data_IF_159669430359
#
_entry.id   IF_159669430359
#
_cell.length_a   1.000
_cell.length_b   1.000
_cell.length_c   1.000
_cell.angle_alpha   90.00
_cell.angle_beta   90.00
_cell.angle_gamma   90.00
#
_symmetry.space_group_name_H-M   'P 1'
#
loop_
_entity.id
_entity.type
_entity.pdbx_description
1 polymer ?
#
# COMPACT_ATOMS: atom_id res chain seq x y z
N UNK A 1 -0.26 -9.17 -16.91
CA UNK A 1 0.10 -10.63 -17.02
C UNK A 1 1.26 -11.15 -17.40
N UNK A 2 2.55 -12.11 -17.60
CA UNK A 2 3.19 -12.04 -17.91
C UNK A 2 3.48 -13.21 -18.62
N UNK A 3 2.95 -13.98 -19.69
CA UNK A 3 2.78 -14.63 -20.40
C UNK A 3 3.94 -15.52 -20.41
N UNK A 4 5.13 -15.31 -20.70
CA UNK A 4 6.08 -16.04 -20.17
C UNK A 4 6.36 -16.94 -19.08
N UNK A 5 6.19 -15.95 -18.36
CA UNK A 5 6.55 -16.94 -16.50
C UNK A 5 5.02 -17.51 -16.01
N UNK A 6 4.25 -16.27 -16.22
CA UNK A 6 2.34 -17.06 -16.15
C UNK A 6 2.25 -18.03 -16.50
N UNK A 7 1.90 -18.18 -17.84
CA UNK A 7 1.78 -19.61 -18.97
C UNK A 7 2.71 -20.41 -18.89
N UNK A 8 3.37 -19.85 -19.58
CA UNK A 8 4.29 -20.72 -20.06
C UNK A 8 5.26 -22.03 -19.34
N UNK A 9 5.65 -20.83 -18.40
CA UNK A 9 6.52 -21.87 -17.21
C UNK A 9 5.42 -21.79 -15.95
N UNK A 10 3.66 -21.85 -16.19
CA UNK A 10 3.76 -22.78 -15.46
C UNK A 10 3.10 -21.78 -14.20
N UNK A 11 3.85 -21.12 -13.42
CA UNK A 11 3.53 -20.15 -12.06
C UNK A 11 2.21 -20.15 -11.42
N UNK A 12 1.34 -19.60 -12.25
CA UNK A 12 -0.02 -19.96 -11.57
C UNK A 12 -0.54 -21.08 -10.91
N UNK A 13 -0.05 -21.99 -12.05
CA UNK A 13 -0.62 -23.61 -11.78
C UNK A 13 0.66 -23.94 -10.35
N UNK A 14 1.55 -23.59 -10.51
CA UNK A 14 2.63 -23.97 -9.49
C UNK A 14 2.10 -23.34 -7.89
N UNK A 15 1.38 -22.17 -7.88
CA UNK A 15 1.11 -21.48 -6.69
C UNK A 15 -0.22 -21.79 -6.64
N UNK A 16 -1.36 -22.37 -7.69
CA UNK A 16 -2.84 -22.40 -7.07
C UNK A 16 -2.64 -23.83 -6.57
N UNK A 17 -1.08 -25.11 -6.97
CA UNK A 17 -0.93 -26.31 -6.73
C UNK A 17 -0.33 -26.20 -5.42
N UNK A 18 -0.20 -25.32 -4.38
CA UNK A 18 -0.14 -25.33 -3.06
C UNK A 18 -1.42 -25.49 -2.54
N UNK A 19 -2.19 -25.41 -2.73
CA UNK A 19 -3.54 -26.29 -2.13
C UNK A 19 -3.96 -27.89 -1.89
N UNK A 20 -2.77 -28.38 -2.96
CA UNK A 20 -2.65 -29.87 -2.52
C UNK A 20 -2.21 -30.78 -1.70
N UNK A 21 -1.42 -29.50 -0.77
CA UNK A 21 -0.43 -29.57 0.67
C UNK A 21 -1.07 -29.35 1.75
N UNK A 22 -1.85 -27.71 1.11
CA UNK A 22 -2.14 -26.76 2.12
C UNK A 22 -3.75 -26.83 1.94
N UNK A 23 -4.85 -27.85 2.07
CA UNK A 23 -5.83 -27.94 1.33
C UNK A 23 -6.98 -26.69 2.01
N UNK A 24 -6.79 -25.86 3.35
CA UNK A 24 -7.41 -24.77 3.35
C UNK A 24 -6.96 -23.09 2.81
N UNK A 25 -5.75 -23.23 1.95
CA UNK A 25 -5.36 -22.14 1.59
C UNK A 25 -5.90 -21.98 0.06
N UNK A 26 -6.42 -20.25 0.44
CA UNK A 26 -7.20 -20.12 -1.00
C UNK A 26 -6.60 -19.17 -1.76
N UNK A 27 -6.03 -19.16 -3.06
CA UNK A 27 -5.31 -18.61 -4.47
C UNK A 27 -6.13 -18.16 -4.77
N UNK A 28 -5.91 -16.59 -4.91
CA UNK A 28 -6.87 -15.43 -6.05
C UNK A 28 -6.14 -14.59 -6.59
N UNK A 29 -6.21 -14.53 -7.73
CA UNK A 29 -5.62 -13.75 -9.09
C UNK A 29 -5.69 -12.14 -8.42
N UNK A 30 -5.02 -11.31 -8.79
CA UNK A 30 -5.19 -9.42 -8.15
C UNK A 30 -5.29 -9.38 -9.98
N UNK A 31 -5.72 -8.42 -10.45
CA UNK A 31 -6.22 -7.48 -10.91
C UNK A 31 -5.76 -5.96 -11.00
N UNK A 32 -4.87 -5.36 -11.43
CA UNK A 32 -4.46 -3.99 -10.86
C UNK A 32 -2.77 -3.94 -10.18
N UNK A 33 -2.99 -3.41 -8.96
CA UNK A 33 -2.17 -3.61 -8.29
C UNK A 33 -1.26 -2.19 -7.79
N UNK A 34 -1.17 -1.15 -8.68
CA UNK A 34 -0.10 -0.22 -8.81
C UNK A 34 1.23 -0.91 -9.85
N UNK A 35 0.93 -2.28 -10.42
CA UNK A 35 1.81 -2.38 -11.59
C UNK A 35 1.09 -2.94 -12.80
N UNK A 36 -0.01 -2.57 -13.00
CA UNK A 36 -0.45 -2.08 -14.27
C UNK A 36 -0.77 -1.19 -15.25
N UNK A 37 0.48 -0.57 -14.90
CA UNK A 37 0.95 0.92 -15.10
C UNK A 37 1.13 1.19 -16.58
N UNK A 38 0.15 2.27 -17.69
CA UNK A 38 -0.27 2.74 -18.47
C UNK A 38 -0.41 3.78 -18.82
N UNK A 39 -0.12 4.83 -19.49
CA UNK A 39 -0.45 6.29 -19.93
C UNK A 39 0.46 7.09 -18.69
N UNK A 40 0.63 7.95 -18.50
CA UNK A 40 1.22 9.14 -17.18
C UNK A 40 0.03 10.28 -17.31
N UNK A 41 0.19 11.22 -16.14
CA UNK A 41 -0.26 12.22 -15.70
C UNK A 41 -1.77 12.12 -15.47
N UNK A 42 -2.60 12.84 -16.42
CA UNK A 42 -4.24 12.60 -16.01
C UNK A 42 -4.48 11.17 -16.67
N UNK A 43 -3.95 10.42 -17.56
CA UNK A 43 -4.40 9.71 -18.56
C UNK A 43 -3.87 8.32 -17.41
N UNK A 44 -3.01 8.42 -16.87
CA UNK A 44 -2.62 7.11 -16.02
C UNK A 44 -3.56 6.40 -15.83
N UNK A 45 -3.41 5.20 -16.18
CA UNK A 45 -4.64 3.93 -16.19
C UNK A 45 -5.66 4.74 -16.20
N UNK A 46 -6.17 5.12 -17.55
CA UNK A 46 -7.70 5.45 -17.89
C UNK A 46 -8.11 3.99 -18.45
N UNK A 47 -7.71 3.22 -18.62
CA UNK A 47 -8.23 1.84 -18.91
C UNK A 47 -9.10 1.01 -17.80
N UNK A 48 -8.90 1.31 -17.11
CA UNK A 48 -9.48 1.12 -15.53
C UNK A 48 -10.77 1.70 -15.86
N UNK A 49 -11.23 3.07 -15.76
CA UNK A 49 -12.25 3.77 -16.39
C UNK A 49 -12.85 3.48 -17.08
N UNK A 50 -12.01 3.25 -18.59
CA UNK A 50 -13.04 2.60 -19.95
C UNK A 50 -13.81 1.81 -19.45
N UNK A 51 -13.27 0.56 -18.88
CA UNK A 51 -13.72 -0.46 -18.84
C UNK A 51 -15.23 -0.26 -18.09
N UNK A 52 -15.39 0.58 -16.85
CA UNK A 52 -16.78 0.82 -15.93
C UNK A 52 -17.69 1.45 -16.75
N UNK A 53 -17.01 2.40 -18.04
CA UNK A 53 -18.31 3.40 -18.55
C UNK A 53 -18.96 2.40 -19.52
N UNK A 54 -19.11 1.20 -19.88
CA UNK A 54 -19.64 0.39 -20.31
C UNK A 54 -20.01 -1.23 -20.34
N UNK A 55 -21.34 -1.39 -20.29
CA UNK A 55 -21.63 -3.07 -20.08
C UNK A 55 -21.20 -3.68 -20.78
N UNK A 56 -20.87 -3.59 -21.84
CA UNK A 56 -20.09 -4.56 -22.61
C UNK A 56 -18.54 -4.58 -22.50
N UNK A 57 -17.94 -3.50 -22.18
CA UNK A 57 -16.45 -3.57 -21.45
C UNK A 57 -16.80 -4.48 -20.08
N UNK A 58 -17.35 -4.25 -19.49
CA UNK A 58 -17.38 -4.79 -17.81
C UNK A 58 -17.74 -6.20 -18.10
N UNK A 59 -18.84 -6.73 -18.76
CA UNK A 59 -18.76 -8.37 -19.33
C UNK A 59 -17.71 -8.72 -20.23
N UNK A 60 -17.22 -8.19 -20.77
CA UNK A 60 -15.93 -8.72 -21.32
C UNK A 60 -14.85 -8.95 -20.47
N UNK A 61 -14.41 -7.73 -19.82
CA UNK A 61 -13.74 -7.87 -18.59
C UNK A 61 -14.07 -9.13 -17.58
N UNK A 62 -15.35 -9.17 -17.21
CA UNK A 62 -15.85 -10.74 -16.16
C UNK A 62 -15.93 -12.04 -16.85
N UNK A 63 -16.26 -12.02 -18.14
CA UNK A 63 -15.99 -13.43 -18.85
C UNK A 63 -14.64 -14.02 -18.96
N UNK A 64 -13.14 -13.05 -19.14
CA UNK A 64 -12.03 -12.86 -19.63
C UNK A 64 -11.18 -13.33 -17.91
N UNK A 65 -11.60 -12.87 -16.95
CA UNK A 65 -11.31 -13.15 -15.70
C UNK A 65 -11.55 -14.26 -15.69
N UNK A 66 -12.68 -14.34 -15.38
CA UNK A 66 -13.34 -15.78 -15.22
C UNK A 66 -12.82 -16.82 -15.27
N UNK A 67 -12.88 -17.05 -17.21
CA UNK A 67 -12.20 -18.00 -17.89
C UNK A 67 -10.62 -18.28 -17.72
N UNK A 68 -10.05 -17.12 -17.31
CA UNK A 68 -8.41 -17.15 -16.60
C UNK A 68 -8.22 -18.18 -15.04
N UNK A 69 -9.17 -17.63 -14.24
CA UNK A 69 -9.35 -17.87 -13.09
C UNK A 69 -9.62 -19.66 -13.24
N UNK A 70 -10.44 -19.81 -13.73
CA UNK A 70 -10.89 -21.52 -14.11
C UNK A 70 -9.76 -22.29 -14.46
N UNK A 71 -9.50 -21.75 -15.72
CA UNK A 71 -7.94 -22.21 -16.45
C UNK A 71 -6.80 -22.67 -15.34
N UNK A 72 -6.70 -21.69 -14.73
CA UNK A 72 -5.38 -21.74 -13.73
C UNK A 72 -5.70 -22.60 -12.15
N UNK A 73 -6.73 -22.69 -12.20
CA UNK A 73 -7.58 -23.00 -10.62
C UNK A 73 -7.35 -22.34 -9.23
N UNK A 74 -7.22 -21.24 -9.42
CA UNK A 74 -7.58 -20.22 -8.80
C UNK A 74 -9.22 -20.04 -7.91
N UNK A 75 -9.17 -19.62 -6.32
CA UNK A 75 -10.55 -19.70 -6.12
C UNK A 75 -10.94 -18.40 -5.95
N UNK A 76 -10.31 -17.70 -6.31
CA UNK A 76 -11.28 -16.31 -6.72
C UNK A 76 -10.23 -14.55 -7.20
N UNK A 77 -10.90 -13.99 -7.31
CA UNK A 77 -10.66 -12.52 -7.71
C UNK A 77 -10.32 -11.35 -7.12
N UNK A 78 -9.14 -10.81 -6.75
CA UNK A 78 -8.70 -9.45 -6.20
C UNK A 78 -8.98 -8.42 -7.30
N UNK A 79 -9.72 -7.52 -6.87
CA UNK A 79 -9.71 -6.15 -7.55
C UNK A 79 -8.82 -5.40 -6.63
N UNK A 80 -7.59 -4.91 -7.28
CA UNK A 80 -7.17 -3.72 -6.70
C UNK A 80 -6.67 -3.15 -8.27
N UNK A 81 -7.93 -1.64 -8.12
CA UNK A 81 -8.44 -1.39 -8.86
C UNK A 81 -7.33 -0.28 -8.83
N UNK A 82 -7.08 0.49 -10.62
CA UNK A 82 -6.57 1.63 -10.62
C UNK A 82 -7.59 3.01 -10.59
N UNK A 83 -7.78 3.31 -9.30
CA UNK A 83 -8.14 4.79 -9.63
C UNK A 83 -7.63 5.96 -9.49
N UNK A 84 -7.71 6.86 -10.28
CA UNK A 84 -7.18 8.16 -9.97
C UNK A 84 -6.46 8.49 -8.16
N UNK A 85 -5.09 8.23 -7.98
CA UNK A 85 -4.69 8.51 -6.68
C UNK A 85 -5.07 10.11 -6.30
N UNK A 86 -5.07 10.50 -5.44
CA UNK A 86 -5.12 11.95 -4.53
C UNK A 86 -3.85 12.46 -5.03
N UNK A 87 -4.00 13.89 -4.83
CA UNK A 87 -2.85 14.66 -5.33
C UNK A 87 -1.92 14.86 -3.93
N UNK A 88 -0.63 14.86 -4.18
CA UNK A 88 0.30 14.78 -3.16
C UNK A 88 -0.16 16.73 -2.81
N UNK A 89 0.01 17.12 -1.22
CA UNK A 89 0.00 18.46 -0.50
C UNK A 89 1.25 19.11 -0.65
N UNK A 90 1.52 20.31 -1.79
CA UNK A 90 2.85 20.78 -1.43
C UNK A 90 3.09 21.64 -0.28
N UNK A 91 3.98 21.10 0.92
CA UNK A 91 3.65 22.18 1.92
C UNK A 91 4.87 22.90 1.75
N UNK A 92 4.37 24.18 2.12
CA UNK A 92 5.44 25.56 1.59
C UNK A 92 6.08 25.55 2.96
N UNK A 93 7.76 25.18 2.94
CA UNK A 93 8.31 25.33 3.68
C UNK A 93 8.66 26.30 4.80
N UNK A 94 8.96 26.92 6.12
CA UNK A 94 8.75 28.11 7.02
C UNK A 94 9.22 29.18 6.66
N UNK A 95 9.65 29.49 5.62
CA UNK A 95 9.87 31.33 5.71
C UNK A 95 8.76 32.19 4.73
N UNK A 96 8.16 31.09 4.25
CA UNK A 96 6.87 32.19 3.26
C UNK A 96 5.32 32.01 4.77
N UNK A 97 5.18 31.45 5.35
CA UNK A 97 4.39 31.28 6.50
C UNK A 97 3.82 32.30 7.17
N UNK A 98 5.05 33.53 6.64
CA UNK A 98 4.73 35.16 7.83
C UNK A 98 3.72 35.72 6.97
N UNK A 99 3.32 35.53 5.15
CA UNK A 99 2.79 36.26 4.41
C UNK A 99 1.41 35.65 4.12
N UNK A 100 0.98 34.80 4.27
CA UNK A 100 -0.27 33.95 3.70
C UNK A 100 -1.44 33.78 4.83
N UNK A 101 -1.37 34.39 6.23
CA UNK A 101 -2.71 34.56 7.38
C UNK A 101 -3.75 35.04 6.55
N UNK A 102 -3.98 35.58 5.56
CA UNK A 102 -5.26 36.33 4.66
C UNK A 102 -5.06 35.86 3.16
N UNK A 103 -6.10 34.51 3.36
CA UNK A 103 -6.86 33.91 2.08
C UNK A 103 -6.86 32.44 2.56
N UNK A 104 -8.26 32.45 3.46
CA UNK A 104 -8.94 31.02 2.94
C UNK A 104 -9.48 31.42 1.72
N UNK A 105 -8.95 30.89 0.28
CA UNK A 105 -8.95 30.26 -0.91
C UNK A 105 -8.80 28.95 -1.07
N UNK A 106 -9.76 27.95 -1.16
CA UNK A 106 -9.86 26.50 -1.69
C UNK A 106 -9.59 27.03 -3.35
N UNK A 107 -7.96 26.47 -3.32
CA UNK A 107 -7.17 26.43 -4.11
C UNK A 107 -7.18 25.86 -5.37
N UNK A 108 -8.36 25.14 -6.40
CA UNK A 108 -8.96 24.77 -7.16
C UNK A 108 -8.41 23.28 -7.23
N UNK A 109 -9.51 22.65 -6.70
CA UNK A 109 -8.84 20.85 -7.09
C UNK A 109 -8.96 20.72 -8.46
N UNK A 110 -8.28 20.18 -9.11
CA UNK A 110 -7.38 20.07 -10.22
C UNK A 110 -8.44 18.66 -10.45
N UNK A 111 -9.81 18.52 -11.08
CA UNK A 111 -10.90 17.02 -10.61
C UNK A 111 -9.68 16.79 -11.36
N UNK A 112 -9.17 15.16 -11.45
CA UNK A 112 -8.58 13.96 -12.19
C UNK A 112 -10.06 13.47 -13.59
N UNK A 113 -10.82 13.09 -12.27
CA UNK A 113 -11.62 13.01 -12.84
C UNK A 113 -13.20 13.16 -12.96
N UNK A 114 -13.97 13.73 -14.19
CA UNK A 114 -14.98 14.23 -13.88
C UNK A 114 -16.18 14.02 -13.77
N UNK A 115 -15.90 12.46 -14.02
CA UNK A 115 -17.28 11.68 -13.84
C UNK A 115 -16.93 10.67 -12.59
N UNK A 116 -16.49 10.60 -11.51
CA UNK A 116 -15.78 10.30 -10.35
C UNK A 116 -17.12 9.67 -10.22
N UNK A 117 -18.42 10.49 -9.66
CA UNK A 117 -19.75 9.78 -9.02
C UNK A 117 -20.04 8.41 -10.21
N UNK A 118 -19.73 8.86 -11.32
CA UNK A 118 -20.51 7.61 -12.15
C UNK A 118 -19.81 7.06 -12.25
N UNK A 119 -18.54 6.83 -12.59
CA UNK A 119 -17.30 5.73 -12.83
C UNK A 119 -18.00 4.67 -10.68
N UNK A 120 -18.00 5.81 -9.53
CA UNK A 120 -18.13 5.06 -8.36
C UNK A 120 -19.77 3.78 -8.78
N UNK A 121 -20.83 4.22 -9.22
CA UNK A 121 -21.72 3.32 -9.37
C UNK A 121 -21.33 2.29 -10.22
N UNK A 122 -20.63 2.73 -11.50
CA UNK A 122 -20.31 1.43 -12.72
C UNK A 122 -19.23 0.68 -11.64
N UNK A 123 -18.29 1.01 -10.62
CA UNK A 123 -17.89 0.25 -9.95
C UNK A 123 -18.25 -0.73 -9.43
N UNK A 124 -19.86 -0.38 -9.09
CA UNK A 124 -19.90 -1.31 -8.06
C UNK A 124 -21.05 -2.31 -9.12
N UNK A 125 -21.34 -1.80 -10.05
CA UNK A 125 -22.04 -2.94 -11.40
C UNK A 125 -21.26 -3.94 -11.73
N UNK A 126 -19.72 -2.99 -11.68
CA UNK A 126 -18.65 -4.46 -12.12
C UNK A 126 -18.16 -5.42 -11.40
N UNK A 127 -18.50 -4.93 -9.88
CA UNK A 127 -18.39 -5.62 -8.90
C UNK A 127 -19.90 -6.43 -8.89
N UNK A 128 -20.87 -6.36 -8.83
CA UNK A 128 -21.87 -7.16 -8.48
C UNK A 128 -22.47 -8.41 -10.01
N UNK A 129 -21.70 -7.40 -10.98
CA UNK A 129 -21.60 -8.53 -12.48
C UNK A 129 -20.25 -9.56 -12.28
N UNK A 130 -19.31 -9.44 -11.45
CA UNK A 130 -18.53 -10.23 -11.15
C UNK A 130 -19.12 -11.36 -10.20
N UNK A 131 -19.26 -10.79 -9.07
CA UNK A 131 -19.62 -11.51 -7.97
C UNK A 131 -20.74 -12.72 -8.67
N UNK A 132 -21.83 -12.39 -9.31
CA UNK A 132 -22.82 -13.12 -10.17
C UNK A 132 -22.00 -14.63 -11.11
N UNK A 133 -20.92 -14.02 -11.63
CA UNK A 133 -20.51 -14.59 -12.70
C UNK A 133 -19.72 -15.95 -11.80
N UNK A 134 -18.73 -15.32 -10.29
CA UNK A 134 -18.02 -16.09 -9.76
C UNK A 134 -18.45 -17.63 -8.74
N UNK A 135 -20.33 -17.08 -8.82
CA UNK A 135 -20.82 -17.61 -7.81
C UNK A 135 -21.37 -19.16 -8.38
N UNK A 136 -21.44 -19.23 -9.64
CA UNK A 136 -21.23 -20.77 -9.82
C UNK A 136 -20.49 -21.65 -9.43
N UNK A 137 -19.35 -21.34 -9.58
CA UNK A 137 -17.87 -22.04 -9.06
C UNK A 137 -17.59 -21.96 -7.51
N UNK A 138 -18.33 -21.03 -6.92
CA UNK A 138 -18.20 -21.13 -5.23
C UNK A 138 -16.90 -19.69 -5.13
N UNK A 139 -16.72 -19.29 -6.02
CA UNK A 139 -14.87 -18.37 -5.80
C UNK A 139 -15.56 -17.31 -5.04
N UNK A 140 -14.69 -16.93 -4.52
CA UNK A 140 -14.20 -15.42 -4.15
C UNK A 140 -13.90 -14.19 -4.33
N UNK A 141 -14.74 -13.47 -4.28
CA UNK A 141 -14.37 -12.02 -4.84
C UNK A 141 -13.76 -11.21 -3.81
N UNK A 142 -12.78 -10.19 -3.59
CA UNK A 142 -12.44 -9.45 -3.22
C UNK A 142 -11.82 -8.11 -3.86
N UNK A 143 -11.79 -6.92 -2.39
CA UNK A 143 -11.00 -5.54 -3.25
C UNK A 143 -10.20 -5.04 -2.33
N UNK A 144 -9.21 -4.81 -2.82
CA UNK A 144 -7.88 -3.97 -2.45
C UNK A 144 -8.02 -2.75 -2.48
N UNK A 145 -8.29 -1.52 -1.64
CA UNK A 145 -8.15 -0.32 -1.61
C UNK A 145 -7.11 0.26 -1.63
N UNK A 146 -5.99 0.68 -3.11
CA UNK A 146 -4.38 1.15 -2.86
C UNK A 146 -4.55 2.05 -2.19
N UNK A 147 -3.14 2.86 -2.21
CA UNK A 147 -2.62 3.57 -1.43
C UNK A 147 -2.63 4.87 -1.58
N UNK A 148 -3.29 5.81 -1.58
CA UNK A 148 -3.80 7.48 -2.02
C UNK A 148 -5.05 7.36 -2.92
N UNK A 149 -5.97 6.18 -3.24
CA UNK A 149 -7.37 6.36 -3.70
C UNK A 149 -8.13 6.98 -2.73
N UNK A 150 -9.29 7.89 -3.02
CA UNK A 150 -10.21 8.57 -1.92
C UNK A 150 -11.13 7.63 -1.99
N UNK A 151 -11.24 6.87 -1.13
CA UNK A 151 -12.44 6.17 -1.06
C UNK A 151 -13.64 7.01 -0.75
N UNK A 152 -13.86 7.87 -0.59
CA UNK A 152 -14.98 8.75 -0.56
C UNK A 152 -15.78 8.83 -1.24
N UNK A 153 -14.69 9.08 -2.47
CA UNK A 153 -15.09 9.37 -4.26
C UNK A 153 -15.29 8.44 -4.77
N UNK A 154 -14.67 6.90 -4.88
CA UNK A 154 -14.45 6.21 -6.02
C UNK A 154 -15.59 4.74 -5.29
N UNK A 155 -15.64 4.57 -4.20
CA UNK A 155 -16.60 3.65 -3.53
C UNK A 155 -17.37 3.63 -2.59
N UNK A 156 -18.41 2.83 -2.93
CA UNK A 156 -19.72 2.60 -1.76
C UNK A 156 -19.49 1.80 -1.26
N UNK A 157 -19.18 1.66 0.29
CA UNK A 157 -18.99 0.58 1.12
C UNK A 157 -20.25 -0.41 1.16
N UNK A 158 -21.37 0.45 1.76
CA UNK A 158 -22.65 -0.17 1.34
C UNK A 158 -23.00 -0.90 0.24
N UNK A 159 -22.38 -0.45 -0.69
CA UNK A 159 -23.57 -1.19 -2.13
C UNK A 159 -22.04 -2.14 -2.72
N UNK A 160 -20.95 -2.08 -2.16
CA UNK A 160 -19.78 -2.85 -2.31
C UNK A 160 -19.88 -4.25 -0.95
N UNK A 161 -20.17 -3.84 -0.11
CA UNK A 161 -19.74 -4.98 1.00
C UNK A 161 -20.26 -6.36 0.81
N UNK A 162 -21.68 -6.46 0.54
CA UNK A 162 -22.76 -7.61 0.05
C UNK A 162 -22.22 -8.29 -0.71
N UNK A 163 -21.21 -7.91 -2.06
CA UNK A 163 -20.75 -8.64 -2.64
C UNK A 163 -19.65 -8.97 -2.66
N UNK A 164 -18.68 -9.07 -2.06
CA UNK A 164 -17.43 -9.10 -1.21
C UNK A 164 -17.07 -9.97 -0.44
N UNK A 165 -16.71 -10.60 -0.32
CA UNK A 165 -15.62 -11.87 0.61
C UNK A 165 -14.83 -11.03 1.66
N UNK A 166 -14.24 -10.61 1.57
CA UNK A 166 -13.42 -9.86 1.72
C UNK A 166 -12.93 -8.20 1.21
N UNK A 167 -12.55 -7.36 2.12
CA UNK A 167 -12.04 -6.24 1.61
C UNK A 167 -10.37 -5.73 2.29
N UNK A 168 -8.98 -5.60 1.65
CA UNK A 168 -7.99 -5.26 2.18
C UNK A 168 -8.09 -3.28 2.18
N UNK A 169 -7.35 -3.01 2.67
CA UNK A 169 -6.87 -1.47 3.02
C UNK A 169 -5.48 -1.62 3.07
N UNK A 170 -4.77 -1.06 1.75
CA UNK A 170 -3.29 -0.74 1.90
C UNK A 170 -3.31 0.66 1.76
N UNK A 171 -3.58 0.98 3.51
CA UNK A 171 -3.60 2.48 4.14
C UNK A 171 -2.22 2.64 4.77
N UNK A 172 -1.63 2.44 3.91
CA UNK A 172 0.32 3.24 3.71
C UNK A 172 0.77 3.94 2.40
N UNK A 173 1.91 4.13 2.33
CA UNK A 173 2.31 4.88 1.00
C UNK A 173 1.73 6.09 1.19
N UNK A 174 1.19 6.43 1.77
CA UNK A 174 0.63 8.25 2.21
C UNK A 174 2.15 9.62 1.72
N UNK A 175 2.99 8.95 2.08
CA UNK A 175 4.28 9.38 1.82
C UNK A 175 4.92 9.05 1.17
N UNK A 176 5.62 9.00 -0.55
CA UNK A 176 6.43 8.34 -1.00
C UNK A 176 7.48 9.13 -1.69
N UNK A 177 8.68 8.91 -1.98
CA UNK A 177 9.54 9.89 -2.89
C UNK A 177 9.59 10.32 -4.85
N UNK A 178 8.49 9.63 -4.81
CA UNK A 178 8.15 9.52 -5.83
C UNK A 178 7.06 10.73 -5.88
N UNK A 179 5.87 10.49 -5.14
CA UNK A 179 5.48 11.47 -5.27
C UNK A 179 5.28 12.64 -4.37
N UNK A 180 6.46 12.98 -3.44
CA UNK A 180 7.36 14.00 -2.56
C UNK A 180 8.65 14.16 -2.42
N UNK A 181 8.79 14.34 -3.40
CA UNK A 181 10.34 14.22 -3.42
C UNK A 181 11.07 15.25 -2.51
N UNK A 182 10.85 16.27 -1.80
CA UNK A 182 10.98 17.10 -0.83
C UNK A 182 10.74 16.91 0.18
N UNK A 183 10.15 15.82 0.48
CA UNK A 183 8.97 15.84 1.73
C UNK A 183 8.86 14.43 2.28
N UNK A 184 9.23 13.87 3.36
CA UNK A 184 8.98 12.92 3.88
C UNK A 184 8.35 12.69 4.92
N UNK A 185 7.54 11.93 5.52
CA UNK A 185 6.58 11.26 6.23
C UNK A 185 6.52 9.63 7.04
N UNK A 186 6.11 9.85 7.97
CA UNK A 186 5.94 8.19 8.00
C UNK A 186 5.19 7.45 7.26
N UNK A 187 5.50 6.28 6.61
CA UNK A 187 4.56 5.51 5.53
C UNK A 187 2.66 4.82 5.99
N UNK A 188 2.71 4.71 7.22
CA UNK A 188 1.73 3.83 7.37
C UNK A 188 1.47 4.43 8.99
N UNK A 189 1.08 5.47 9.30
CA UNK A 189 0.79 5.95 10.77
C UNK A 189 -0.78 5.66 10.91
N UNK A 190 -0.63 4.83 12.13
CA UNK A 190 -1.75 4.40 12.86
C UNK A 190 -3.53 5.03 12.87
N UNK A 191 -2.88 6.38 13.41
CA UNK A 191 -3.07 7.31 13.78
C UNK A 191 -3.09 8.75 13.04
N UNK A 192 -3.97 9.92 13.21
CA UNK A 192 -3.96 10.80 12.81
C UNK A 192 -2.67 11.84 13.49
N UNK A 193 -1.72 12.24 12.37
CA UNK A 193 -1.05 13.43 12.44
C UNK A 193 -0.99 14.68 12.58
N UNK A 194 -0.37 15.83 13.85
CA UNK A 194 -1.15 16.81 13.58
C UNK A 194 -0.24 17.27 12.36
N UNK A 195 -1.22 18.54 11.60
CA UNK A 195 -0.77 19.11 10.90
C UNK A 195 -0.95 18.10 9.32
N UNK A 196 -1.05 17.18 9.51
CA UNK A 196 -1.35 16.27 8.28
C UNK A 196 -3.03 16.51 7.75
N UNK A 197 -3.21 15.53 6.78
CA UNK A 197 -4.57 15.49 6.07
C UNK A 197 -5.62 14.26 6.89
N UNK A 198 -6.66 14.27 7.25
CA UNK A 198 -7.64 13.85 8.56
C UNK A 198 -7.30 12.36 7.98
N UNK A 199 -7.44 12.10 6.68
CA UNK A 199 -7.53 10.40 6.37
C UNK A 199 -6.10 9.84 5.57
N UNK A 200 -4.57 10.73 6.05
CA UNK A 200 -3.64 10.32 6.01
C UNK A 200 -2.96 9.26 7.20
N UNK A 201 -3.87 8.68 7.41
CA UNK A 201 -3.66 7.40 8.71
C UNK A 201 -4.42 5.79 8.53
N UNK A 202 -4.16 5.18 9.35
CA UNK A 202 -5.29 3.90 9.04
C UNK A 202 -6.22 3.42 10.24
N UNK A 203 -6.61 4.55 10.79
CA UNK A 203 -7.44 4.60 12.05
C UNK A 203 -8.29 5.11 10.67
N UNK A 204 -8.31 6.53 10.36
CA UNK A 204 -9.23 6.90 9.18
C UNK A 204 -9.81 6.47 8.32
N UNK A 205 -9.12 5.41 7.41
CA UNK A 205 -9.53 4.36 6.61
C UNK A 205 -10.23 3.87 7.34
N UNK A 206 -9.89 2.93 7.91
CA UNK A 206 -10.93 1.57 9.13
C UNK A 206 -12.12 2.20 9.27
N UNK A 207 -12.38 3.46 10.30
CA UNK A 207 -13.90 4.19 10.72
C UNK A 207 -14.64 4.49 8.91
N UNK A 208 -14.23 4.58 8.10
CA UNK A 208 -14.71 5.34 6.86
C UNK A 208 -15.55 4.21 6.34
N UNK A 209 -14.63 3.40 6.51
CA UNK A 209 -15.27 1.62 5.94
C UNK A 209 -16.28 1.50 6.71
N UNK A 210 -16.03 1.09 8.17
CA UNK A 210 -16.73 0.56 8.99
C UNK A 210 -18.45 1.37 9.14
N UNK A 211 -18.24 2.86 9.22
CA UNK A 211 -19.36 3.80 9.37
C UNK A 211 -20.29 3.82 8.24
N UNK A 212 -19.79 3.46 7.45
CA UNK A 212 -20.38 3.27 6.21
C UNK A 212 -21.37 1.59 5.79
N UNK A 213 -21.41 0.92 7.02
CA UNK A 213 -21.85 -0.08 6.68
C UNK A 213 -21.26 -1.34 6.63
N UNK A 214 -19.62 -0.87 6.43
CA UNK A 214 -18.99 -2.56 6.12
C UNK A 214 -18.79 -2.94 7.16
N UNK A 215 -19.20 -4.84 7.68
CA UNK A 215 -18.90 -5.52 8.61
C UNK A 215 -17.66 -5.29 8.69
N UNK A 216 -16.95 -5.43 10.00
CA UNK A 216 -15.65 -5.19 10.64
C UNK A 216 -14.77 -6.68 9.98
N UNK A 217 -15.43 -7.52 10.67
CA UNK A 217 -14.87 -9.40 9.75
C UNK A 217 -14.66 -9.52 8.56
N UNK A 218 -15.22 -8.49 7.53
CA UNK A 218 -14.47 -8.44 5.77
C UNK A 218 -13.20 -7.62 5.68
N UNK A 219 -13.14 -6.60 6.89
CA UNK A 219 -12.25 -5.69 6.21
C UNK A 219 -10.72 -6.22 7.06
N UNK A 220 -9.66 -6.07 5.80
CA UNK A 220 -8.45 -6.47 6.54
C UNK A 220 -7.46 -5.58 6.55
N UNK A 221 -6.83 -5.34 7.70
CA UNK A 221 -5.54 -4.35 7.33
C UNK A 221 -4.07 -4.89 6.67
N UNK A 222 -3.95 -3.89 5.43
CA UNK A 222 -2.71 -4.36 4.95
C UNK A 222 -1.28 -3.48 5.87
N UNK A 223 -0.27 -4.63 5.59
CA UNK A 223 0.92 -4.28 5.97
C UNK A 223 2.35 -4.25 5.37
N UNK A 224 2.87 -3.12 4.55
CA UNK A 224 3.48 -3.48 4.03
C UNK A 224 5.37 -4.01 4.56
N UNK A 225 5.66 -4.69 3.65
CA UNK A 225 7.27 -5.42 4.05
C UNK A 225 8.05 -4.76 3.59
N UNK A 226 8.30 -3.45 3.11
CA UNK A 226 8.97 -2.36 2.58
C UNK A 226 9.35 -1.14 3.01
N UNK A 227 10.84 -0.23 3.18
CA UNK A 227 10.26 1.04 3.50
C UNK A 227 10.85 1.83 2.23
N UNK A 228 10.36 3.44 2.42
CA UNK A 228 10.35 4.40 1.46
C UNK A 228 11.35 5.18 2.13
N UNK A 229 12.17 5.39 0.77
CA UNK A 229 13.40 6.00 1.11
C UNK A 229 13.84 7.06 0.64
N UNK A 230 14.42 8.25 1.03
CA UNK A 230 14.57 10.10 0.22
C UNK A 230 16.43 9.98 0.92
N UNK A 231 17.39 10.41 -0.65
CA UNK A 231 18.18 11.08 -0.01
C UNK A 231 17.76 12.57 0.79
N UNK A 232 18.90 12.21 1.95
CA UNK A 232 18.78 13.25 2.67
C UNK A 232 20.11 14.15 2.64
N UNK A 233 19.56 15.61 3.11
CA UNK A 233 20.58 16.67 2.96
C UNK A 233 21.36 16.98 4.39
N UNK A 234 22.46 16.90 4.55
CA UNK A 234 23.21 17.62 5.88
C UNK A 234 22.29 18.84 6.88
N UNK A 235 21.57 19.26 5.87
CA UNK A 235 21.27 20.51 7.04
C UNK A 235 19.81 20.28 7.54
N UNK A 236 19.22 18.57 7.18
CA UNK A 236 17.77 18.37 7.44
C UNK A 236 17.59 17.69 8.67
N UNK A 237 16.51 18.31 9.76
CA UNK A 237 15.98 18.01 10.95
C UNK A 237 14.88 17.00 10.92
N UNK A 238 15.99 15.32 11.43
CA UNK A 238 15.53 14.37 11.50
C UNK A 238 14.29 14.31 12.75
N UNK A 239 14.66 14.54 13.34
CA UNK A 239 13.37 15.03 14.37
C UNK A 239 12.63 15.90 13.93
N UNK A 240 12.09 16.70 13.15
CA UNK A 240 11.00 17.62 12.67
C UNK A 240 10.09 16.97 11.45
N UNK A 241 8.99 16.64 12.41
CA UNK A 241 7.63 15.71 10.79
C UNK A 241 7.23 16.96 10.74
N UNK A 242 6.98 17.36 9.03
CA UNK A 242 7.24 16.53 8.51
C UNK A 242 8.62 16.42 7.89
N UNK A 243 9.58 15.61 7.18
CA UNK A 243 11.01 15.67 6.90
C UNK A 243 11.25 16.45 6.19
N UNK A 244 11.82 17.72 5.99
CA UNK A 244 12.32 18.42 4.97
C UNK A 244 13.62 18.26 4.16
N UNK A 245 14.39 19.10 3.05
CA UNK A 245 15.58 19.10 3.03
C UNK A 245 16.14 17.97 2.74
N UNK A 246 14.89 17.33 1.74
CA UNK A 246 15.64 16.41 1.08
C UNK A 246 15.64 16.20 -0.69
N UNK A 247 16.29 15.43 -1.03
CA UNK A 247 16.59 15.00 -2.45
C UNK A 247 16.16 14.29 -3.54
N UNK A 248 14.67 13.82 -3.22
CA UNK A 248 14.04 12.40 -4.15
C UNK A 248 14.48 11.42 -3.27
N UNK A 249 14.19 10.40 -4.33
CA UNK A 249 14.35 8.76 -3.81
C UNK A 249 15.36 8.90 -3.68
N UNK A 250 16.03 7.83 -2.46
CA UNK A 250 17.07 7.72 -2.16
C UNK A 250 17.25 6.26 -3.25
N UNK A 251 18.84 6.15 -2.99
CA UNK A 251 19.48 4.90 -3.78
C UNK A 251 18.48 3.62 -4.29
N UNK A 252 18.44 3.11 -5.02
CA UNK A 252 18.04 1.31 -5.51
C UNK A 252 18.61 0.49 -4.98
N UNK A 253 17.77 -0.35 -4.12
CA UNK A 253 18.18 -1.12 -3.52
C UNK A 253 19.05 -2.77 -4.10
N UNK A 254 20.25 -3.56 -3.68
CA UNK A 254 20.63 -4.61 -4.50
C UNK A 254 19.67 -5.40 -4.89
N UNK A 255 18.42 -5.67 -4.13
CA UNK A 255 17.48 -6.96 -4.49
C UNK A 255 16.25 -6.41 -4.99
N UNK A 256 15.50 -4.69 -4.72
CA UNK A 256 14.76 -4.19 -5.04
C UNK A 256 14.62 -3.88 -6.36
N UNK A 257 15.81 -3.32 -6.33
CA UNK A 257 16.47 -2.10 -7.93
C UNK A 257 15.40 -1.48 -8.12
N UNK A 258 15.00 -0.72 -7.16
CA UNK A 258 13.94 0.54 -7.52
C UNK A 258 14.57 1.87 -6.78
N UNK A 259 14.72 2.85 -7.18
CA UNK A 259 14.99 4.11 -6.37
C UNK A 259 13.77 4.42 -5.35
N UNK A 260 13.96 4.63 -4.14
CA UNK A 260 13.37 5.12 -3.00
C UNK A 260 12.29 3.78 -2.42
N UNK A 261 12.34 2.39 -2.54
CA UNK A 261 12.15 1.55 -2.13
C UNK A 261 13.61 0.52 -1.96
N UNK A 262 13.16 0.14 -0.67
CA UNK A 262 13.82 -0.65 -0.11
C UNK A 262 13.57 -2.20 0.82
N UNK A 263 13.36 -3.14 0.94
CA UNK A 263 12.73 -4.48 0.68
C UNK A 263 13.23 -4.27 2.47
N UNK A 264 12.36 -5.06 3.38
CA UNK A 264 12.91 -5.36 4.92
C UNK A 264 14.13 -5.77 5.07
N UNK A 265 14.77 -7.08 4.22
CA UNK A 265 15.98 -7.18 4.62
C UNK A 265 17.35 -6.46 4.19
N UNK A 266 16.88 -5.57 3.07
CA UNK A 266 18.01 -4.59 2.80
C UNK A 266 18.15 -3.55 3.46
N UNK A 267 16.84 -2.61 4.53
CA UNK A 267 17.14 -2.22 5.72
C UNK A 267 17.63 -2.80 7.23
N UNK A 268 16.90 -3.94 7.82
CA UNK A 268 17.47 -4.39 8.95
C UNK A 268 18.93 -4.48 9.18
N UNK A 269 19.31 -4.90 7.95
CA UNK A 269 20.64 -5.27 8.11
C UNK A 269 21.76 -3.99 7.99
N UNK A 270 21.42 -3.22 7.44
CA UNK A 270 21.87 -1.81 7.62
C UNK A 270 21.64 -0.61 9.28
N UNK A 271 20.41 -1.35 9.84
CA UNK A 271 19.79 -0.85 11.10
C UNK A 271 20.92 -1.22 12.19
N UNK A 272 21.75 -0.36 13.00
CA UNK A 272 22.72 -1.13 13.48
C UNK A 272 22.26 -0.10 14.93
N UNK A 273 22.64 -1.17 16.45
CA UNK A 273 22.31 -0.62 17.42
C UNK A 273 23.54 0.23 18.35
N UNK A 274 24.68 0.45 17.07
CA UNK A 274 25.54 1.79 17.25
C UNK A 274 26.14 1.70 15.77
N UNK A 275 26.62 3.16 16.39
CA UNK A 275 26.75 4.22 15.03
C UNK A 275 28.12 4.15 14.76
N UNK A 276 28.67 2.98 14.75
CA UNK A 276 30.59 2.64 14.29
C UNK A 276 30.05 2.10 12.64
N UNK A 277 29.02 1.16 12.55
CA UNK A 277 29.11 0.30 11.27
C UNK A 277 29.16 1.36 10.25
N UNK A 278 30.41 1.67 9.20
CA UNK A 278 30.55 2.00 7.44
C UNK A 278 28.98 1.95 7.16
N UNK A 279 28.16 2.91 6.59
CA UNK A 279 27.11 2.27 6.00
C UNK A 279 25.77 2.35 6.79
N UNK A 280 25.84 2.20 7.94
CA UNK A 280 25.20 1.68 9.36
C UNK A 280 23.98 3.21 9.11
N UNK A 281 22.45 3.14 9.42
CA UNK A 281 21.52 3.69 9.78
C UNK A 281 21.11 3.54 11.15
N UNK A 282 21.22 4.51 11.51
CA UNK A 282 20.57 5.04 13.54
C UNK A 282 18.86 4.79 13.07
N UNK A 283 18.33 3.72 13.62
CA UNK A 283 17.13 3.25 13.73
C UNK A 283 16.27 4.21 15.13
N UNK A 284 14.98 5.21 14.68
CA UNK A 284 14.19 5.90 15.81
C UNK A 284 13.45 4.92 16.20
N UNK A 285 12.94 4.41 17.28
CA UNK A 285 11.73 3.78 17.35
C UNK A 285 10.49 4.48 17.51
N UNK A 286 8.97 3.67 17.71
CA UNK A 286 8.08 4.33 17.85
C UNK A 286 7.49 4.41 19.09
N UNK A 287 7.68 5.02 20.58
CA UNK A 287 7.99 4.91 21.09
C UNK A 287 6.09 5.70 21.85
N UNK A 288 5.44 5.92 20.46
CA UNK A 288 3.77 6.21 21.15
C UNK A 288 3.25 5.14 20.68
N UNK A 289 3.75 4.53 19.37
CA UNK A 289 2.91 3.23 18.82
C UNK A 289 2.01 4.06 17.89
N UNK A 290 1.90 5.03 17.32
CA UNK A 290 0.59 5.41 16.49
C UNK A 290 1.50 6.14 14.64
N UNK A 291 2.66 6.53 14.80
CA UNK A 291 3.02 6.40 14.10
C UNK A 291 4.22 5.80 12.93
N UNK A 292 4.93 5.04 13.16
CA UNK A 292 5.49 4.14 13.09
C UNK A 292 6.96 4.61 13.06
N UNK A 293 7.91 3.77 12.24
CA UNK A 293 9.28 3.52 12.62
C UNK A 293 10.04 3.75 11.57
N UNK A 294 11.19 5.10 11.83
CA UNK A 294 11.93 5.25 10.65
C UNK A 294 13.47 4.59 11.06
N UNK A 295 14.99 4.89 10.08
CA UNK A 295 15.92 5.46 10.17
C UNK A 295 16.69 5.98 9.47
N UNK A 296 17.88 6.24 9.37
CA UNK A 296 18.93 7.63 9.04
C UNK A 296 20.01 7.80 8.91
N UNK A 297 20.78 7.95 8.19
CA UNK A 297 22.37 8.46 7.70
C UNK A 297 22.21 9.82 7.65
N UNK A 298 23.22 10.81 8.09
CA UNK A 298 23.52 11.59 7.56
C UNK A 298 24.45 11.92 6.02
N UNK A 299 24.55 12.60 5.19
CA UNK A 299 25.41 12.87 4.14
C UNK A 299 27.12 12.79 4.89
N UNK A 300 28.00 12.19 4.44
CA UNK A 300 29.33 12.08 4.45
C UNK A 300 29.64 13.71 3.96
N UNK A 301 31.19 14.32 4.24
CA UNK A 301 31.48 15.32 4.14
C UNK A 301 31.93 15.56 2.62
N UNK A 302 31.29 14.83 1.74
CA UNK A 302 30.88 15.00 0.27
C UNK A 302 29.82 14.87 -0.46
N UNK A 303 29.14 15.27 0.78
CA UNK A 303 27.10 15.04 0.51
C UNK A 303 26.80 13.56 -0.01
N UNK A 304 27.45 12.66 0.46
CA UNK A 304 27.03 11.47 0.14
C UNK A 304 26.96 10.51 0.84
N UNK A 305 25.64 9.88 0.70
CA UNK A 305 24.71 8.40 1.22
C UNK A 305 24.42 9.23 2.35
N UNK A 306 23.73 10.36 2.14
CA UNK A 306 22.12 10.74 3.17
C UNK A 306 21.04 10.01 2.73
N UNK A 307 20.36 9.32 3.94
CA UNK A 307 19.45 8.84 3.55
C UNK A 307 18.36 8.85 4.77
N UNK A 308 17.20 9.07 4.06
CA UNK A 308 16.35 8.79 5.74
C UNK A 308 15.20 8.05 5.00
N UNK A 309 14.65 6.47 5.69
CA UNK A 309 13.53 5.72 5.42
C UNK A 309 12.57 5.23 6.32
N UNK A 310 11.21 5.58 6.07
CA UNK A 310 10.17 5.24 7.01
C UNK A 310 9.77 3.64 6.11
N UNK A 311 9.65 2.96 7.11
CA UNK A 311 9.18 1.39 7.35
C UNK A 311 8.79 0.93 8.02
N UNK A 312 8.36 -0.44 7.99
CA UNK A 312 7.79 -1.15 8.99
C UNK A 312 8.50 -2.15 9.46
N UNK A 313 8.81 -2.38 10.86
CA UNK A 313 9.53 -3.74 11.79
C UNK A 313 8.37 -4.55 12.19
N UNK A 314 8.83 -5.77 13.03
CA UNK A 314 8.82 -6.66 13.88
C UNK A 314 7.67 -5.95 14.51
N UNK A 315 7.91 -4.62 15.51
CA UNK A 315 7.47 -4.27 16.49
C UNK A 315 6.00 -3.33 16.27
N UNK A 316 6.33 -2.54 14.70
CA UNK A 316 5.28 -1.73 14.31
C UNK A 316 4.09 -2.75 13.73
N UNK A 317 4.78 -4.07 13.18
CA UNK A 317 3.83 -4.91 12.39
C UNK A 317 2.87 -5.55 13.15
N UNK A 318 3.56 -5.96 14.60
CA UNK A 318 2.72 -6.46 15.69
C UNK A 318 1.78 -5.71 16.27
N UNK A 319 2.12 -4.80 16.16
CA UNK A 319 1.40 -2.85 16.69
C UNK A 319 -0.02 -2.91 15.55
N UNK A 320 0.44 -2.86 14.49
CA UNK A 320 -1.34 -2.94 13.31
C UNK A 320 -2.23 -4.47 13.69
N UNK A 321 -1.53 -5.44 13.86
CA UNK A 321 -1.68 -6.58 14.05
C UNK A 321 -3.33 -6.69 15.49
N UNK A 322 -2.45 -5.82 16.06
CA UNK A 322 -3.04 -5.97 17.45
C UNK A 322 -4.51 -5.19 17.66
N UNK A 323 -4.15 -4.05 17.00
CA UNK A 323 -4.81 -2.76 16.45
C UNK A 323 -5.77 -3.41 15.49
N UNK A 324 -5.97 -4.65 14.43
CA UNK A 324 -6.80 -5.22 13.56
C UNK A 324 -8.02 -5.68 14.30
N UNK A 325 -7.11 -6.69 15.67
CA UNK A 325 -7.73 -8.05 16.77
C UNK A 325 -8.65 -6.93 17.39
N UNK A 326 -7.85 -5.49 18.06
CA UNK A 326 -8.77 -4.63 18.85
C UNK A 326 -10.34 -4.08 18.01
N UNK A 327 -10.02 -3.62 16.69
CA UNK A 327 -11.38 -3.19 16.05
C UNK A 327 -12.29 -4.29 15.51
N UNK A 328 -12.22 -5.98 16.09
CA UNK A 328 -12.72 -6.65 15.91
C UNK A 328 -12.63 -7.14 14.01
N UNK A 329 -11.87 -6.25 13.13
CA UNK A 329 -11.05 -6.33 11.80
C UNK A 329 -11.12 -8.21 11.29
N UNK A 330 -11.54 -8.85 10.03
CA UNK A 330 -11.43 -9.88 9.69
C UNK A 330 -9.71 -10.49 9.96
N UNK A 331 -8.62 -9.10 9.60
CA UNK A 331 -7.30 -9.73 10.02
C UNK A 331 -6.51 -8.97 9.35
N UNK A 332 -5.21 -9.22 8.63
CA UNK A 332 -4.05 -8.64 8.13
C UNK A 332 -3.78 -9.15 6.47
N UNK A 333 -3.63 -8.45 5.95
CA UNK A 333 -2.76 -8.23 4.57
C UNK A 333 -1.36 -7.98 4.70
N UNK A 334 -0.23 -9.33 3.82
CA UNK A 334 1.00 -8.37 3.98
C UNK A 334 1.66 -7.97 2.67
N UNK A 335 1.47 -6.92 2.37
CA UNK A 335 2.18 -6.33 1.05
C UNK A 335 3.90 -6.02 1.22
N UNK A 336 5.00 -7.42 0.50
CA UNK A 336 4.41 -8.68 0.10
C UNK A 336 5.59 -9.69 0.48
N UNK A 337 4.82 -10.61 0.38
CA UNK A 337 5.83 -11.74 0.50
C UNK A 337 7.54 -11.72 0.00
N UNK A 338 7.35 -10.79 -0.80
CA UNK A 338 9.30 -10.94 -1.25
C UNK A 338 10.12 -10.07 -0.96
N UNK A 339 9.42 -9.09 -0.22
CA UNK A 339 10.06 -8.39 0.16
C UNK A 339 10.19 -7.88 1.77
N UNK A 340 9.88 -8.96 2.41
CA UNK A 340 9.73 -9.82 3.80
C UNK A 340 11.52 -10.28 3.78
N UNK A 341 11.45 -10.30 4.88
CA UNK A 341 13.00 -11.68 5.19
C UNK A 341 12.40 -12.97 4.97
N UNK A 342 12.07 -13.11 4.07
CA UNK A 342 12.03 -14.92 3.25
C UNK A 342 13.18 -15.50 3.81
N UNK A 343 14.16 -15.31 3.71
CA UNK A 343 15.86 -15.79 3.83
C UNK A 343 16.48 -15.99 5.07
N UNK A 344 15.76 -15.17 6.22
CA UNK A 344 16.15 -15.11 7.37
C UNK A 344 17.48 -14.67 7.87
N UNK A 345 17.95 -13.44 7.16
CA UNK A 345 19.05 -12.95 6.97
C UNK A 345 19.28 -11.94 8.29
N UNK A 346 17.95 -11.12 8.61
CA UNK A 346 17.79 -10.21 9.64
C UNK A 346 17.65 -11.00 10.78
N UNK A 347 18.98 -10.17 11.78
CA UNK A 347 18.88 -11.04 13.16
C UNK A 347 19.50 -12.62 13.23
N UNK A 348 20.38 -13.30 14.37
CA UNK A 348 20.71 -13.87 14.52
C UNK A 348 20.28 -15.98 14.58
N UNK A 349 18.82 -15.49 14.36
CA UNK A 349 18.20 -16.40 14.88
C UNK A 349 17.58 -17.01 13.24
N UNK A 350 18.00 -17.16 12.29
CA UNK A 350 17.13 -17.41 11.05
C UNK A 350 15.73 -17.19 10.76
N UNK A 351 15.01 -16.28 11.33
CA UNK A 351 13.68 -16.26 11.38
C UNK A 351 12.95 -15.57 9.84
N UNK A 352 12.78 -16.64 9.30
CA UNK A 352 12.42 -16.32 7.63
C UNK A 352 10.48 -15.99 8.12
N UNK A 353 10.30 -14.95 7.12
CA UNK A 353 9.39 -13.82 6.85
C UNK A 353 8.92 -13.42 8.74
N UNK A 354 9.71 -12.66 8.74
CA UNK A 354 10.10 -11.63 10.16
C UNK A 354 8.73 -11.16 10.64
N UNK A 355 8.41 -10.07 9.30
CA UNK A 355 7.01 -8.90 9.53
C UNK A 355 6.04 -9.99 9.54
N UNK A 356 5.94 -10.81 8.69
CA UNK A 356 4.32 -12.05 8.82
C UNK A 356 4.41 -12.24 9.95
N UNK A 357 5.55 -13.31 10.55
CA UNK A 357 5.68 -13.97 11.80
C UNK A 357 5.21 -13.11 12.78
N UNK A 358 5.84 -11.70 12.85
CA UNK A 358 5.67 -11.19 14.17
C UNK A 358 3.77 -10.22 14.30
N UNK A 359 3.09 -9.81 12.81
CA UNK A 359 2.24 -9.51 12.56
C UNK A 359 0.89 -10.87 13.11
N UNK A 360 1.37 -12.05 12.87
CA UNK A 360 0.68 -13.04 12.54
C UNK A 360 0.37 -14.07 14.16
N UNK A 361 1.74 -13.58 14.97
CA UNK A 361 1.77 -13.88 16.36
C UNK A 361 0.91 -12.79 17.09
N UNK A 362 0.46 -11.87 16.93
CA UNK A 362 -0.19 -10.76 17.38
C UNK A 362 -1.66 -10.41 17.56
N UNK A 363 -2.32 -11.42 16.15
CA UNK A 363 -3.76 -11.26 15.57
C UNK A 363 -4.38 -13.00 17.42
#
# INVERSE_FOLDING_TARGET
MNEQYDVIKENYKHITDLKKTHPKLKVLLSVGGNEDVSGSGDEKNEKYRKILESTAHRLSFVNSAYTLLKAYGFDGLDLAWEFPETKPKKIKSGLKKLWSSIKTTVAGEHVVDENAQQHREQFVALVKELKNALKADNMQLSLTVLPNINSTVYYDPRNLAPYLDFIVLHAFDFYTPLRNEELADFPAPLYELIDRRGDENIDAWVKYWLSNGTPAKKLLLGIPTYGRTWHLKGEAKVDQFPITDLNGPGDAGPLTKEAGLLSYPEICNKVTPRTSTPGGLTKIPDGTKRRGVYAYRYPDKDDKGGIWVGYEDTETASTKAQYAKAKGLGGIAIDDLTLDDFKGVCGHSNNKFAILKAAVAAL
#
